data_IF_566747279697
#
_entry.id   IF_566747279697
#
_cell.length_a   1.000
_cell.length_b   1.000
_cell.length_c   1.000
_cell.angle_alpha   90.00
_cell.angle_beta   90.00
_cell.angle_gamma   90.00
#
_symmetry.space_group_name_H-M   'P 1'
#
loop_
_entity.id
_entity.type
_entity.pdbx_description
1 polymer ?
#
# COMPACT_ATOMS: atom_id res chain seq x y z
N UNK A 1 35.53 22.05 -20.58
CA UNK A 1 35.94 21.34 -19.44
C UNK A 1 35.20 22.03 -18.60
N UNK A 2 34.51 20.86 -18.08
CA UNK A 2 33.15 21.82 -16.97
C UNK A 2 32.18 21.84 -17.95
N UNK A 3 31.15 20.52 -18.45
CA UNK A 3 29.88 20.29 -17.23
C UNK A 3 29.40 18.58 -17.66
N UNK A 4 30.39 17.70 -17.37
CA UNK A 4 30.41 16.27 -18.07
C UNK A 4 29.63 15.76 -16.86
N UNK A 5 29.84 16.37 -16.28
CA UNK A 5 29.23 15.74 -14.32
C UNK A 5 27.53 16.05 -14.15
N UNK A 6 26.88 17.20 -14.49
CA UNK A 6 25.79 17.40 -14.42
C UNK A 6 24.78 16.34 -14.97
N UNK A 7 25.03 16.21 -16.72
CA UNK A 7 24.42 15.74 -17.35
C UNK A 7 24.35 14.17 -17.32
N UNK A 8 25.66 13.13 -17.11
CA UNK A 8 25.87 12.12 -16.46
C UNK A 8 25.20 11.67 -15.06
N UNK A 9 25.14 13.00 -14.26
CA UNK A 9 24.50 12.60 -13.10
C UNK A 9 22.84 12.69 -13.26
N UNK A 10 22.31 13.48 -14.33
CA UNK A 10 21.06 13.28 -14.30
C UNK A 10 20.32 12.43 -15.13
N UNK A 11 21.11 11.63 -16.01
CA UNK A 11 20.93 10.52 -16.69
C UNK A 11 20.84 9.66 -15.89
N UNK A 12 22.17 9.16 -15.21
CA UNK A 12 22.32 8.01 -14.09
C UNK A 12 20.99 8.35 -13.44
N UNK A 13 20.40 9.47 -12.78
CA UNK A 13 19.75 9.74 -11.72
C UNK A 13 18.39 9.55 -12.68
N UNK A 14 17.81 9.84 -13.52
CA UNK A 14 16.61 9.04 -14.30
C UNK A 14 16.71 7.99 -14.08
N UNK A 15 17.64 7.32 -14.66
CA UNK A 15 17.90 5.52 -15.23
C UNK A 15 18.06 5.01 -13.48
N UNK A 16 18.46 5.80 -12.40
CA UNK A 16 18.18 5.39 -11.04
C UNK A 16 17.09 5.42 -10.70
N UNK A 17 16.00 6.31 -10.74
CA UNK A 17 14.60 6.55 -10.48
C UNK A 17 14.15 5.65 -12.00
N UNK A 18 14.06 5.13 -13.01
CA UNK A 18 13.74 4.34 -13.65
C UNK A 18 13.90 2.97 -13.52
N UNK A 19 15.31 2.75 -12.67
CA UNK A 19 15.49 1.31 -12.51
C UNK A 19 14.98 1.29 -11.03
N UNK A 20 14.84 2.26 -10.15
CA UNK A 20 14.05 2.20 -8.95
C UNK A 20 12.93 1.86 -9.35
N UNK A 21 12.00 2.42 -10.18
CA UNK A 21 10.44 2.71 -10.63
C UNK A 21 10.32 0.49 -11.59
N UNK A 22 11.40 0.52 -12.38
CA UNK A 22 11.05 -0.97 -13.25
C UNK A 22 11.87 -1.88 -11.64
N UNK A 23 11.99 -2.26 -10.81
CA UNK A 23 12.13 -2.83 -9.90
C UNK A 23 11.29 -2.64 -8.63
N UNK A 24 9.99 -1.91 -8.63
CA UNK A 24 8.85 -1.97 -7.93
C UNK A 24 8.12 -2.57 -9.31
N UNK A 25 8.24 -2.81 -10.33
CA UNK A 25 7.30 -3.41 -11.23
C UNK A 25 7.86 -4.58 -11.02
N UNK A 26 8.82 -5.52 -10.90
CA UNK A 26 9.54 -6.78 -11.68
C UNK A 26 9.92 -7.65 -10.04
N UNK A 27 9.46 -7.09 -8.71
CA UNK A 27 9.69 -7.63 -7.77
C UNK A 27 10.88 -7.54 -7.35
N UNK A 28 11.86 -6.33 -7.50
CA UNK A 28 12.94 -6.00 -7.26
C UNK A 28 13.55 -6.50 -6.17
N UNK A 29 14.67 -5.77 -5.58
CA UNK A 29 15.36 -6.42 -3.79
C UNK A 29 14.38 -6.10 -2.89
N UNK A 30 14.60 -6.74 -2.08
CA UNK A 30 13.21 -6.78 -0.50
C UNK A 30 13.07 -5.35 0.13
N UNK A 31 14.36 -4.48 -0.39
CA UNK A 31 13.99 -3.43 -0.41
C UNK A 31 12.62 -2.55 -1.13
N UNK A 32 12.20 -2.71 -2.31
CA UNK A 32 10.93 -2.00 -3.13
C UNK A 32 9.98 -2.90 -2.81
N UNK A 33 9.90 -4.18 -2.16
CA UNK A 33 9.01 -5.13 -2.39
C UNK A 33 7.98 -4.25 -0.89
N UNK A 34 9.03 -4.11 0.11
CA UNK A 34 8.30 -3.75 1.64
C UNK A 34 7.67 -2.25 1.12
N UNK A 35 8.14 -1.51 0.35
CA UNK A 35 7.78 -0.17 -0.13
C UNK A 35 6.25 -0.56 -0.93
N UNK A 36 6.41 -0.58 -1.84
CA UNK A 36 5.05 -1.32 -2.60
C UNK A 36 4.17 -2.11 -1.57
N UNK A 37 4.54 -2.78 -1.19
CA UNK A 37 3.27 -3.28 0.14
C UNK A 37 2.75 -2.30 1.05
N UNK A 38 3.81 -1.05 1.78
CA UNK A 38 3.24 0.58 2.35
C UNK A 38 2.25 1.31 1.34
N UNK A 39 2.67 0.88 -0.03
CA UNK A 39 2.52 2.06 -0.73
C UNK A 39 0.50 1.41 -1.56
N UNK A 40 0.65 0.34 -1.28
CA UNK A 40 0.07 -0.44 -1.63
C UNK A 40 -0.90 -0.37 -0.47
N UNK A 41 -1.03 -0.15 0.62
CA UNK A 41 -1.97 -0.24 2.05
C UNK A 41 -2.35 1.32 1.69
N UNK A 42 -1.49 1.85 2.02
CA UNK A 42 -1.59 3.82 1.97
C UNK A 42 -2.33 3.85 1.00
N UNK A 43 -2.49 3.21 -0.74
CA UNK A 43 -3.66 3.90 -2.05
C UNK A 43 -4.87 2.80 -2.09
N UNK A 44 -4.41 1.96 -1.21
CA UNK A 44 -5.45 0.27 -2.04
C UNK A 44 -5.83 -0.47 -0.74
N UNK A 45 -5.53 0.12 0.00
CA UNK A 45 -5.94 -1.05 1.66
C UNK A 45 -7.42 -1.65 1.29
N UNK A 46 -8.50 -0.77 0.63
CA UNK A 46 -9.89 -1.48 1.27
C UNK A 46 -10.63 -2.40 -0.43
N UNK A 47 -9.38 -2.89 -1.50
CA UNK A 47 -9.69 -3.20 -2.45
C UNK A 47 -9.33 -4.79 -2.49
N UNK A 48 -10.08 -5.64 -2.57
CA UNK A 48 -10.07 -6.97 -2.42
C UNK A 48 -9.91 -7.82 -4.20
N UNK A 49 -9.56 -8.84 -4.20
CA UNK A 49 -9.45 -9.78 -5.23
C UNK A 49 -9.39 -9.10 -6.39
N UNK A 50 -10.04 -8.86 -7.98
CA UNK A 50 -9.69 -8.23 -8.96
C UNK A 50 -9.88 -6.95 -8.71
N UNK A 51 -10.45 -6.01 -8.07
CA UNK A 51 -9.89 -4.77 -7.92
C UNK A 51 -8.48 -4.28 -7.30
N UNK A 52 -8.17 -4.94 -6.57
CA UNK A 52 -6.81 -4.73 -6.39
C UNK A 52 -5.78 -5.06 -7.46
N UNK A 53 -5.73 -6.21 -8.20
CA UNK A 53 -5.30 -6.28 -9.29
C UNK A 53 -5.27 -4.59 -10.42
N UNK A 54 -6.20 -4.47 -10.48
CA UNK A 54 -6.73 -3.41 -11.59
C UNK A 54 -6.12 -2.23 -10.46
N UNK A 55 -6.21 -2.15 -9.45
CA UNK A 55 -4.85 -0.78 -8.62
C UNK A 55 -3.67 -1.04 -9.04
N UNK A 56 -3.17 -2.41 -9.15
CA UNK A 56 -1.95 -2.42 -9.15
C UNK A 56 -1.37 -2.27 -10.65
N UNK A 57 -1.92 -2.80 -11.78
CA UNK A 57 -1.85 -2.37 -13.19
C UNK A 57 -2.11 -0.94 -13.50
N UNK A 58 -2.66 -0.20 -12.46
CA UNK A 58 -3.37 1.29 -12.68
C UNK A 58 -2.26 1.54 -12.02
N UNK A 59 -1.23 1.31 -10.95
CA UNK A 59 -0.05 1.85 -10.68
C UNK A 59 1.07 1.33 -11.22
N UNK A 60 0.99 0.98 -11.72
CA UNK A 60 2.16 0.54 -12.74
C UNK A 60 2.32 1.11 -14.07
N UNK A 61 0.69 1.53 -14.30
CA UNK A 61 0.75 2.22 -15.93
C UNK A 61 0.88 3.95 -15.35
N UNK A 62 0.58 4.26 -14.42
CA UNK A 62 1.09 5.94 -13.88
C UNK A 62 2.57 6.07 -13.54
N UNK A 63 3.02 5.02 -13.16
CA UNK A 63 4.28 4.88 -13.03
C UNK A 63 5.16 5.01 -14.62
N UNK A 64 4.90 4.16 -15.14
CA UNK A 64 4.92 4.19 -16.63
C UNK A 64 4.79 5.49 -17.78
N UNK A 65 3.77 5.96 -16.79
CA UNK A 65 3.46 7.10 -18.12
C UNK A 65 4.26 8.59 -17.32
N UNK A 66 4.68 8.83 -15.79
CA UNK A 66 5.49 9.53 -15.67
C UNK A 66 6.56 9.12 -15.97
N UNK A 67 7.37 7.83 -16.36
CA UNK A 67 8.77 8.22 -16.98
C UNK A 67 8.62 8.74 -18.49
N UNK A 68 7.25 8.18 -19.33
CA UNK A 68 7.17 8.93 -20.59
C UNK A 68 6.89 10.64 -20.55
N UNK A 69 6.46 11.13 -19.78
CA UNK A 69 6.79 12.79 -19.58
C UNK A 69 8.04 13.00 -19.06
N UNK A 70 8.76 12.33 -18.26
CA UNK A 70 10.16 12.88 -18.19
C UNK A 70 11.38 12.80 -19.28
N UNK A 71 11.27 11.11 -20.24
CA UNK A 71 11.30 11.31 -21.76
C UNK A 71 10.79 12.00 -22.31
N UNK A 72 9.41 12.24 -22.72
CA UNK A 72 9.41 13.53 -23.43
C UNK A 72 9.39 14.51 -23.48
N UNK A 73 9.89 15.07 -22.14
CA UNK A 73 10.21 16.52 -21.79
C UNK A 73 12.03 16.64 -21.68
N UNK A 74 12.75 15.15 -21.14
CA UNK A 74 13.97 15.60 -20.86
C UNK A 74 14.63 14.94 -22.64
N UNK A 75 13.93 14.48 -23.38
CA UNK A 75 14.44 14.14 -24.95
C UNK A 75 14.73 15.24 -25.66
N UNK A 76 13.77 16.11 -25.61
CA UNK A 76 14.43 17.30 -26.58
C UNK A 76 15.13 18.43 -25.89
N UNK A 77 14.95 18.54 -24.95
CA UNK A 77 16.52 19.21 -23.36
C UNK A 77 17.72 18.18 -24.04
N UNK A 78 17.98 16.89 -24.23
CA UNK A 78 19.06 16.21 -24.44
C UNK A 78 19.51 15.97 -25.64
N UNK A 79 18.58 15.88 -26.48
CA UNK A 79 18.44 16.35 -27.59
C UNK A 79 19.15 17.70 -28.35
N UNK A 80 18.51 18.37 -27.85
CA UNK A 80 19.74 19.50 -27.89
C UNK A 80 21.02 19.64 -27.25
N UNK A 81 21.15 19.18 -26.25
CA UNK A 81 22.21 19.29 -25.43
C UNK A 81 23.59 18.06 -26.27
N UNK A 82 23.40 17.34 -27.13
CA UNK A 82 23.95 16.01 -27.68
C UNK A 82 24.21 16.17 -28.97
N UNK A 83 24.88 16.78 -30.09
CA UNK A 83 25.33 15.61 -31.01
C UNK A 83 25.60 14.59 -31.23
N UNK A 84 25.94 13.89 -29.81
CA UNK A 84 27.20 13.01 -29.67
C UNK A 84 26.03 11.66 -29.58
N UNK A 85 25.10 11.32 -30.24
CA UNK A 85 24.67 9.51 -30.17
C UNK A 85 25.09 9.41 -31.73
N UNK A 86 25.68 8.33 -32.10
CA UNK A 86 26.09 8.97 -33.91
C UNK A 86 25.04 7.70 -34.91
N UNK A 87 23.96 7.05 -34.38
CA UNK A 87 23.73 5.56 -34.68
C UNK A 87 22.01 6.05 -35.01
N UNK A 88 21.53 7.15 -34.80
CA UNK A 88 19.71 7.51 -34.56
C UNK A 88 19.79 8.22 -35.81
N UNK A 89 19.46 8.08 -36.88
CA UNK A 89 18.83 9.09 -38.28
C UNK A 89 17.85 9.94 -38.01
N UNK A 90 17.85 11.38 -37.93
CA UNK A 90 16.88 12.48 -37.69
C UNK A 90 15.31 12.18 -37.80
N UNK A 91 14.94 10.99 -39.34
CA UNK A 91 13.55 10.84 -39.21
C UNK A 91 12.99 9.94 -38.04
N UNK A 92 14.14 9.10 -37.50
CA UNK A 92 13.65 7.59 -36.33
C UNK A 92 13.52 8.76 -35.48
N UNK A 93 14.62 9.66 -34.98
CA UNK A 93 14.73 10.43 -34.06
C UNK A 93 12.96 11.44 -33.56
N UNK A 94 12.72 12.05 -35.20
CA UNK A 94 11.33 12.43 -35.24
C UNK A 94 10.08 11.79 -34.76
N UNK A 95 10.59 10.63 -35.58
CA UNK A 95 9.12 9.28 -35.27
C UNK A 95 9.00 8.48 -33.52
N UNK A 96 10.25 9.00 -33.03
CA UNK A 96 10.66 8.18 -31.71
C UNK A 96 9.89 9.86 -30.81
N UNK A 97 9.98 10.51 -30.99
CA UNK A 97 9.18 11.91 -30.18
C UNK A 97 8.11 12.17 -30.71
N UNK A 98 7.52 11.63 -31.76
CA UNK A 98 6.19 11.72 -32.10
C UNK A 98 5.26 10.46 -31.15
N UNK A 99 5.84 9.66 -31.30
CA UNK A 99 4.90 8.88 -30.97
C UNK A 99 5.46 8.61 -29.44
N UNK A 100 6.25 9.09 -28.72
CA UNK A 100 6.49 9.53 -27.27
C UNK A 100 5.27 10.58 -26.75
N UNK A 101 4.81 11.43 -27.70
CA UNK A 101 3.75 12.22 -27.45
C UNK A 101 2.66 11.66 -27.62
N UNK A 102 2.27 10.81 -28.60
CA UNK A 102 0.85 9.84 -28.44
C UNK A 102 0.82 9.26 -27.81
N UNK A 103 1.81 8.89 -26.58
CA UNK A 103 1.83 7.75 -25.82
C UNK A 103 1.74 8.36 -24.70
N UNK A 104 1.95 9.72 -24.41
CA UNK A 104 1.87 10.79 -23.39
C UNK A 104 0.10 10.79 -23.35
N UNK A 105 -0.55 11.47 -24.54
CA UNK A 105 -1.96 11.61 -24.09
C UNK A 105 -2.99 9.94 -24.50
N UNK A 106 -2.64 9.13 -24.73
CA UNK A 106 -3.16 7.86 -25.42
C UNK A 106 -3.26 7.00 -24.48
N UNK A 107 -2.29 6.77 -23.09
CA UNK A 107 -2.13 6.07 -22.07
C UNK A 107 -3.47 6.16 -21.27
N UNK A 108 -3.50 7.66 -20.63
CA UNK A 108 -4.34 8.50 -19.50
C UNK A 108 -6.15 8.32 -19.98
N UNK A 109 -5.91 8.05 -21.49
CA UNK A 109 -7.53 8.03 -22.05
C UNK A 109 -7.88 5.86 -22.01
N UNK A 110 -6.60 5.19 -22.73
CA UNK A 110 -6.99 4.31 -22.27
C UNK A 110 -7.27 3.44 -21.08
N UNK A 111 -6.71 4.38 -19.69
CA UNK A 111 -6.82 4.46 -18.42
C UNK A 111 -8.44 4.50 -18.23
N UNK A 112 -8.47 5.58 -18.71
CA UNK A 112 -9.91 5.59 -18.58
C UNK A 112 -10.82 5.39 -18.89
N UNK A 113 -10.84 5.01 -20.35
CA UNK A 113 -11.45 3.17 -21.05
C UNK A 113 -11.30 2.18 -20.24
N UNK A 114 -10.66 1.50 -19.82
CA UNK A 114 -10.57 -0.34 -18.81
C UNK A 114 -11.38 0.62 -17.21
N UNK A 115 -10.72 1.57 -17.12
CA UNK A 115 -11.79 2.35 -15.80
C UNK A 115 -13.44 2.26 -16.15
N UNK A 116 -13.81 2.79 -16.95
CA UNK A 116 -15.10 3.00 -17.32
C UNK A 116 -15.50 1.04 -17.44
N UNK A 117 -15.03 0.44 -18.57
CA UNK A 117 -15.31 -1.24 -18.84
C UNK A 117 -15.58 -1.52 -17.09
N UNK A 118 -14.38 -1.46 -16.37
CA UNK A 118 -14.77 -2.30 -15.12
C UNK A 118 -16.00 -1.72 -14.33
N UNK A 119 -16.01 -0.44 -14.38
CA UNK A 119 -17.15 -0.06 -13.48
C UNK A 119 -18.55 -0.44 -14.37
N UNK A 120 -18.47 -0.96 -15.16
CA UNK A 120 -19.71 -0.96 -16.13
C UNK A 120 -20.69 0.35 -16.31
N UNK A 121 -19.48 1.14 -16.88
CA UNK A 121 -20.54 2.58 -17.12
C UNK A 121 -20.71 2.40 -18.47
N UNK A 122 -21.97 3.17 -19.47
CA UNK A 122 -21.58 2.91 -20.27
C UNK A 122 -22.59 4.05 -20.85
N UNK A 123 -22.72 4.57 -22.23
CA UNK A 123 -22.63 6.14 -22.87
C UNK A 123 -21.78 6.69 -22.93
N UNK A 124 -22.81 8.28 -22.31
CA UNK A 124 -22.01 9.53 -21.91
C UNK A 124 -21.32 9.52 -20.50
N UNK A 125 -21.74 8.50 -19.48
CA UNK A 125 -20.91 8.23 -18.48
C UNK A 125 -19.40 7.18 -18.88
N UNK A 126 -19.49 6.76 -19.80
CA UNK A 126 -18.05 5.87 -20.43
C UNK A 126 -17.28 7.49 -20.94
N UNK A 127 -18.03 7.96 -22.15
CA UNK A 127 -17.03 8.85 -22.25
C UNK A 127 -16.51 10.33 -21.12
N UNK A 128 -17.00 10.49 -20.05
CA UNK A 128 -16.47 11.15 -19.08
C UNK A 128 -15.51 10.24 -18.32
N UNK A 129 -15.60 8.98 -18.39
CA UNK A 129 -14.58 8.13 -17.60
C UNK A 129 -13.19 7.94 -18.56
N UNK A 130 -13.32 7.67 -20.04
CA UNK A 130 -12.37 7.79 -21.10
C UNK A 130 -11.52 9.15 -20.36
N UNK A 131 -12.26 10.79 -20.63
CA UNK A 131 -11.93 12.10 -20.15
C UNK A 131 -11.01 12.17 -18.87
N UNK A 132 -12.04 11.13 -18.17
CA UNK A 132 -11.91 11.76 -16.66
C UNK A 132 -10.35 10.59 -15.98
N UNK A 133 -9.80 9.91 -17.54
CA UNK A 133 -8.37 9.28 -17.51
C UNK A 133 -7.09 10.08 -17.37
N UNK A 134 -7.74 11.55 -18.01
CA UNK A 134 -6.35 12.67 -17.98
C UNK A 134 -5.93 13.25 -16.83
N UNK A 135 -6.50 12.89 -15.91
CA UNK A 135 -7.18 13.72 -14.52
C UNK A 135 -6.49 12.40 -13.40
N UNK A 136 -7.22 11.03 -13.97
CA UNK A 136 -7.22 10.24 -12.73
C UNK A 136 -5.79 9.52 -12.60
N UNK A 137 -5.44 9.48 -14.30
CA UNK A 137 -4.10 8.59 -14.23
C UNK A 137 -2.81 9.75 -13.95
N UNK A 138 -2.73 11.20 -13.85
CA UNK A 138 -2.26 12.21 -13.29
C UNK A 138 -2.03 12.18 -11.77
N UNK A 139 -3.05 11.81 -11.38
CA UNK A 139 -3.25 12.25 -9.93
C UNK A 139 -2.50 11.14 -9.42
N UNK A 140 -2.86 9.93 -9.62
CA UNK A 140 -2.02 8.74 -9.44
C UNK A 140 -0.82 8.62 -9.39
N UNK A 141 -0.30 9.34 -10.28
CA UNK A 141 0.99 9.17 -11.03
C UNK A 141 1.98 10.33 -9.60
N UNK A 142 1.15 11.51 -9.53
CA UNK A 142 1.90 12.43 -8.45
C UNK A 142 1.53 11.76 -6.40
N UNK A 143 0.47 11.02 -6.67
CA UNK A 143 0.51 10.36 -5.53
C UNK A 143 1.58 9.85 -5.12
N UNK A 144 1.81 8.57 -5.99
CA UNK A 144 3.00 7.50 -6.60
C UNK A 144 4.02 8.40 -6.61
N UNK A 145 3.98 9.74 -7.05
CA UNK A 145 5.89 10.31 -7.11
C UNK A 145 6.06 11.15 -5.27
N UNK A 146 4.35 11.46 -4.63
CA UNK A 146 5.16 12.25 -3.06
C UNK A 146 4.78 11.07 -2.77
N UNK A 147 4.85 9.63 -2.77
CA UNK A 147 4.71 8.88 -1.55
C UNK A 147 5.93 7.93 -1.74
N UNK A 148 6.17 7.69 -3.10
CA UNK A 148 7.03 6.58 -2.73
C UNK A 148 8.81 7.32 -2.03
N UNK A 149 9.23 8.61 -2.80
CA UNK A 149 10.52 9.59 -1.54
C UNK A 149 10.33 9.03 -0.35
N UNK A 150 9.12 9.25 -0.17
CA UNK A 150 9.18 9.54 1.68
C UNK A 150 8.91 7.69 1.99
N UNK A 151 8.65 6.98 1.56
CA UNK A 151 8.71 5.06 1.68
C UNK A 151 10.24 5.09 1.94
N UNK A 152 10.88 5.38 1.18
CA UNK A 152 12.42 4.78 1.12
C UNK A 152 12.90 5.78 1.78
N UNK A 153 13.18 7.00 2.31
CA UNK A 153 13.32 7.75 3.38
C UNK A 153 13.06 7.58 4.81
N UNK A 154 11.72 6.49 5.03
CA UNK A 154 11.30 6.21 6.35
C UNK A 154 12.13 5.02 6.54
N UNK A 155 12.61 4.19 5.34
CA UNK A 155 12.93 2.84 5.33
C UNK A 155 14.35 2.99 5.59
N UNK A 156 15.02 3.97 5.09
CA UNK A 156 16.31 4.42 5.35
C UNK A 156 16.76 4.64 6.28
N UNK A 157 15.75 5.88 7.07
CA UNK A 157 15.32 6.34 8.66
C UNK A 157 15.54 5.13 9.32
N UNK A 158 15.11 3.90 9.09
CA UNK A 158 14.59 2.97 9.94
C UNK A 158 15.89 1.78 10.55
N UNK A 159 16.02 1.45 8.91
CA UNK A 159 17.45 0.86 8.89
C UNK A 159 18.56 1.61 9.50
N UNK A 160 19.10 2.93 9.96
CA UNK A 160 19.60 3.43 10.34
C UNK A 160 19.94 3.15 11.76
N UNK A 161 18.35 3.34 12.02
CA UNK A 161 17.65 2.88 13.93
C UNK A 161 17.79 1.34 14.36
N UNK A 162 18.59 0.73 13.29
CA UNK A 162 18.14 -0.71 13.67
C UNK A 162 17.12 -0.78 14.64
N UNK A 163 15.94 -0.23 14.10
CA UNK A 163 14.29 -0.61 14.84
C UNK A 163 13.93 -1.82 14.41
N UNK A 164 13.67 -2.43 14.70
CA UNK A 164 12.81 -3.58 14.53
C UNK A 164 11.23 -3.24 14.03
N UNK A 165 11.10 -3.93 12.70
CA UNK A 165 10.01 -3.98 12.10
C UNK A 165 8.97 -4.90 11.58
N UNK A 166 7.96 -4.59 12.11
CA UNK A 166 6.52 -5.76 12.14
C UNK A 166 5.52 -5.56 11.02
N UNK A 167 5.10 -5.89 9.75
CA UNK A 167 4.26 -5.42 9.41
C UNK A 167 3.17 -6.87 9.29
N UNK A 168 2.12 -6.75 9.79
CA UNK A 168 0.63 -7.47 9.70
C UNK A 168 -0.38 -6.83 8.67
N UNK A 169 -0.96 -7.73 7.96
CA UNK A 169 -2.05 -7.64 6.56
C UNK A 169 -2.80 -7.98 7.87
N UNK A 170 -3.82 -6.69 7.54
CA UNK A 170 -5.07 -7.00 8.79
C UNK A 170 -6.38 -6.02 7.94
N UNK A 171 -7.22 -6.50 8.28
CA UNK A 171 -8.83 -5.64 7.34
C UNK A 171 -9.39 -5.38 8.66
N UNK A 172 -9.50 -3.93 8.88
CA UNK A 172 -10.33 -2.79 9.42
C UNK A 172 -11.39 -2.38 8.85
N UNK A 173 -12.56 -2.82 9.55
CA UNK A 173 -13.82 -1.99 9.07
C UNK A 173 -13.61 -0.26 9.07
N UNK A 174 -14.14 0.59 7.67
CA UNK A 174 -14.13 1.74 8.01
C UNK A 174 -15.12 2.40 8.57
N UNK A 175 -15.93 1.81 8.99
CA UNK A 175 -17.17 2.60 9.93
C UNK A 175 -16.53 2.34 11.62
N UNK A 176 -15.76 1.37 11.72
CA UNK A 176 -15.18 0.93 13.20
C UNK A 176 -13.34 1.05 13.46
N UNK A 177 -12.61 1.74 12.17
CA UNK A 177 -11.70 2.27 12.49
C UNK A 177 -11.28 3.05 14.01
N UNK A 178 -11.74 3.75 14.02
CA UNK A 178 -11.51 4.95 15.31
C UNK A 178 -11.48 4.11 16.71
N UNK A 179 -12.57 3.22 16.98
CA UNK A 179 -12.85 2.62 18.02
C UNK A 179 -11.58 1.34 17.74
N UNK A 180 -11.19 0.81 16.86
CA UNK A 180 -9.74 -0.27 16.32
C UNK A 180 -9.06 0.76 16.92
N UNK A 181 -9.12 1.72 16.62
CA UNK A 181 -7.86 2.42 16.84
C UNK A 181 -7.44 2.89 18.46
N UNK A 182 -8.11 3.23 19.18
CA UNK A 182 -8.44 3.60 20.55
C UNK A 182 -8.13 2.10 21.32
N UNK A 183 -9.08 1.40 20.70
CA UNK A 183 -8.93 -0.38 21.18
C UNK A 183 -7.27 -0.72 21.62
N UNK A 184 -6.25 -0.10 20.43
CA UNK A 184 -5.07 -0.63 20.43
C UNK A 184 -4.32 0.27 20.93
N UNK A 185 -4.39 1.61 21.42
CA UNK A 185 -3.83 2.33 22.09
C UNK A 185 -4.03 2.26 23.40
N UNK A 186 -5.33 1.60 23.96
CA UNK A 186 -5.26 1.28 25.26
C UNK A 186 -4.67 -0.17 25.65
N UNK A 187 -5.08 -1.14 24.84
CA UNK A 187 -4.07 -2.32 25.25
C UNK A 187 -2.27 -2.09 24.67
N UNK A 188 -2.10 -1.10 24.00
CA UNK A 188 -0.52 -0.64 24.25
C UNK A 188 -0.30 0.15 25.76
N UNK A 189 -1.14 1.14 25.72
CA UNK A 189 -1.37 1.34 27.63
C UNK A 189 -0.97 0.48 28.60
N UNK A 190 -1.77 -0.62 28.66
CA UNK A 190 -1.93 -2.09 29.51
C UNK A 190 -1.10 -2.49 29.82
N UNK A 191 0.18 -2.60 28.51
CA UNK A 191 1.22 -2.98 28.64
C UNK A 191 2.77 -2.14 28.75
N UNK A 192 2.56 -1.26 29.34
CA UNK A 192 3.04 0.27 29.75
C UNK A 192 3.75 0.63 28.25
N UNK A 193 3.06 0.58 27.29
CA UNK A 193 3.65 1.64 26.08
C UNK A 193 2.65 2.52 25.94
N UNK A 194 3.40 3.76 26.70
CA UNK A 194 2.27 5.18 26.14
C UNK A 194 2.25 5.86 25.40
N UNK A 195 1.84 5.61 24.32
CA UNK A 195 1.32 5.89 22.88
C UNK A 195 -0.10 7.40 22.47
N UNK A 196 0.86 8.02 21.78
CA UNK A 196 -0.69 9.14 21.39
C UNK A 196 -0.62 8.99 19.79
N UNK A 197 -2.14 9.21 19.40
CA UNK A 197 -2.63 8.92 18.10
C UNK A 197 -2.27 10.69 17.44
N UNK A 198 -1.43 10.49 16.95
CA UNK A 198 -0.90 12.05 15.55
C UNK A 198 -1.46 11.24 14.06
N UNK A 199 -1.79 12.25 13.45
CA UNK A 199 -2.51 12.50 11.83
C UNK A 199 -0.52 11.69 11.32
N UNK A 200 -1.34 10.68 10.08
CA UNK A 200 -0.43 10.25 9.57
C UNK A 200 0.91 11.10 9.03
N UNK A 201 1.57 11.04 8.39
CA UNK A 201 3.10 12.11 8.11
C UNK A 201 2.31 12.61 6.65
N UNK A 202 3.03 13.36 6.52
CA UNK A 202 2.06 14.61 5.48
C UNK A 202 2.45 13.90 3.76
N UNK A 203 3.29 13.56 3.77
CA UNK A 203 3.43 12.54 2.50
C UNK A 203 2.09 11.58 2.25
N UNK A 204 1.74 10.68 3.17
CA UNK A 204 1.06 10.01 3.41
C UNK A 204 -0.67 10.86 3.04
N UNK A 205 -0.47 11.88 3.96
CA UNK A 205 -1.94 12.78 3.94
C UNK A 205 -2.39 13.11 2.31
N UNK A 206 -0.70 13.93 1.79
CA UNK A 206 -1.11 14.38 0.63
C UNK A 206 -1.74 13.34 -0.18
N UNK A 207 -0.51 11.92 -0.69
CA UNK A 207 -0.75 11.03 -1.38
C UNK A 207 -2.49 10.51 -1.62
N UNK A 208 -2.95 10.48 -0.38
CA UNK A 208 -4.32 10.06 -0.06
C UNK A 208 -5.44 11.19 -0.40
N UNK A 209 -5.30 12.38 0.19
CA UNK A 209 -6.02 13.71 -0.46
C UNK A 209 -5.69 13.66 -2.49
N UNK A 210 -4.97 13.31 -2.74
CA UNK A 210 -4.45 13.36 -4.61
C UNK A 210 -5.88 11.81 -4.84
N UNK A 211 -5.25 10.82 -4.60
CA UNK A 211 -6.27 9.66 -4.75
C UNK A 211 -7.66 9.78 -4.68
N UNK A 212 -7.98 10.30 -3.44
CA UNK A 212 -9.53 10.48 -2.82
C UNK A 212 -10.46 11.60 -3.46
N UNK A 213 -9.53 12.62 -4.15
CA UNK A 213 -10.47 13.75 -4.75
C UNK A 213 -9.94 13.88 -6.03
N UNK A 214 -8.86 13.45 -6.85
CA UNK A 214 -8.68 13.77 -8.21
C UNK A 214 -7.91 12.20 -8.71
N UNK A 215 -8.15 11.52 -7.93
CA UNK A 215 -8.12 9.90 -7.93
C UNK A 215 -9.52 9.11 -8.55
N UNK A 216 -9.48 7.75 -9.38
CA UNK A 216 -10.77 7.20 -10.20
C UNK A 216 -11.79 6.99 -9.01
N UNK A 217 -13.14 7.27 -9.53
CA UNK A 217 -13.72 7.05 -8.16
C UNK A 217 -14.24 5.55 -7.89
N UNK A 218 -13.51 4.09 -8.34
CA UNK A 218 -13.73 3.06 -8.25
C UNK A 218 -12.76 2.90 -6.45
N UNK A 219 -11.50 4.08 -6.35
CA UNK A 219 -11.04 4.09 -5.47
C UNK A 219 -11.72 5.29 -4.10
N UNK A 220 -12.36 6.08 -4.34
CA UNK A 220 -12.71 7.12 -3.21
C UNK A 220 -13.57 6.33 -2.24
N UNK A 221 -14.47 6.12 -2.25
CA UNK A 221 -15.36 6.00 -1.44
C UNK A 221 -15.26 4.43 -0.32
N UNK A 222 -13.48 4.16 -0.06
CA UNK A 222 -13.33 2.94 0.86
C UNK A 222 -12.39 3.16 1.74
N UNK A 223 -11.98 4.76 2.02
CA UNK A 223 -10.69 4.54 3.12
C UNK A 223 -11.06 5.69 4.31
N UNK A 224 -10.95 5.32 5.20
CA UNK A 224 -10.98 7.06 6.41
C UNK A 224 -10.49 7.88 5.82
N UNK A 225 -11.05 9.14 5.94
CA UNK A 225 -10.27 10.28 5.35
C UNK A 225 -9.11 10.80 6.30
N UNK A 226 -8.80 10.28 7.48
CA UNK A 226 -8.19 10.26 8.66
C UNK A 226 -6.91 9.64 8.71
N UNK A 227 -6.04 8.72 7.96
CA UNK A 227 -4.99 7.97 8.99
C UNK A 227 -4.31 8.60 10.04
N UNK A 228 -4.07 7.47 10.80
CA UNK A 228 -3.59 7.62 12.26
C UNK A 228 -2.32 6.83 12.42
N UNK A 229 -1.84 7.49 12.93
CA UNK A 229 -0.19 6.71 13.87
C UNK A 229 -0.17 6.87 15.16
N UNK A 230 0.26 5.65 16.21
CA UNK A 230 0.51 5.63 17.79
C UNK A 230 1.48 5.84 17.85
N UNK A 231 2.25 6.90 18.12
CA UNK A 231 3.82 7.34 18.37
C UNK A 231 3.81 7.36 19.74
N UNK A 232 5.00 6.53 20.39
CA UNK A 232 4.96 6.30 22.07
C UNK A 232 6.79 6.28 21.74
N UNK A 233 7.29 6.32 23.23
CA UNK A 233 8.83 5.94 23.48
C UNK A 233 9.17 4.78 23.13
N UNK A 234 10.12 4.78 21.91
CA UNK A 234 10.19 3.15 21.52
C UNK A 234 9.51 2.32 20.68
N UNK A 235 8.23 3.18 20.57
CA UNK A 235 7.14 2.42 19.53
C UNK A 235 6.30 3.40 18.67
N UNK A 236 6.44 3.09 17.42
CA UNK A 236 5.01 3.78 16.46
C UNK A 236 4.56 3.05 15.76
N UNK A 237 3.55 2.87 15.44
CA UNK A 237 2.36 1.58 14.54
C UNK A 237 1.60 2.79 13.77
N UNK A 238 2.34 2.44 12.84
CA UNK A 238 0.87 2.87 11.38
C UNK A 238 -0.22 2.22 11.03
N UNK A 239 -1.20 2.50 11.53
CA UNK A 239 -2.38 1.43 11.27
C UNK A 239 -3.04 2.17 9.93
N UNK A 240 -3.13 1.36 8.80
CA UNK A 240 -3.84 1.88 8.14
C UNK A 240 -4.96 0.35 8.24
N UNK A 241 -6.11 0.44 7.21
CA UNK A 241 -7.52 -0.35 7.14
C UNK A 241 -7.06 -2.00 6.60
N UNK A 242 -5.77 -2.20 5.76
CA UNK A 242 -5.38 -3.54 5.80
C UNK A 242 -3.96 -3.49 5.76
N UNK A 243 -3.14 -2.79 6.84
CA UNK A 243 -1.42 -2.86 6.96
C UNK A 243 -1.59 -2.55 8.88
N UNK A 244 -0.99 -2.87 9.67
CA UNK A 244 -0.33 -2.76 10.75
C UNK A 244 1.43 -2.42 10.44
N UNK A 245 1.50 -1.15 10.88
CA UNK A 245 3.17 -1.42 10.65
C UNK A 245 3.63 -1.08 11.72
N UNK A 246 3.94 -1.70 12.21
CA UNK A 246 4.83 -1.68 14.04
C UNK A 246 6.42 -1.37 13.58
N UNK A 247 6.58 -0.41 14.32
CA UNK A 247 8.08 0.01 14.22
C UNK A 247 8.72 0.02 15.91
N UNK A 248 9.14 -0.99 16.31
CA UNK A 248 9.96 -1.03 17.99
C UNK A 248 10.92 -0.87 18.34
N UNK A 249 11.73 -0.32 19.07
CA UNK A 249 12.74 -0.75 19.97
C UNK A 249 12.94 -2.18 20.18
N UNK A 250 13.98 -2.62 20.32
CA UNK A 250 14.58 -4.16 21.14
C UNK A 250 14.14 -4.15 22.51
N UNK A 251 13.90 -3.12 23.13
CA UNK A 251 13.51 -3.22 24.39
C UNK A 251 12.21 -2.93 25.00
N UNK A 252 11.02 -2.90 23.92
CA UNK A 252 9.89 -2.55 24.28
C UNK A 252 8.95 -3.80 22.64
N UNK A 253 10.15 -4.27 22.34
CA UNK A 253 9.49 -5.73 21.25
C UNK A 253 8.46 -6.16 21.99
N UNK A 254 9.15 -6.98 22.96
CA UNK A 254 8.04 -8.30 23.70
C UNK A 254 6.86 -7.78 24.35
N UNK A 255 7.17 -6.71 24.80
CA UNK A 255 5.64 -5.70 25.24
C UNK A 255 4.60 -5.36 23.85
N UNK A 256 4.86 -5.00 23.19
CA UNK A 256 4.58 -4.32 21.76
C UNK A 256 3.65 -5.46 21.12
N UNK A 257 4.09 -6.82 20.76
CA UNK A 257 4.04 -8.34 20.68
C UNK A 257 3.04 -9.04 21.51
N UNK A 258 2.99 -8.48 22.93
CA UNK A 258 2.00 -8.98 24.01
C UNK A 258 0.77 -8.63 23.49
N UNK A 259 0.87 -6.89 23.84
CA UNK A 259 -0.27 -6.10 23.89
C UNK A 259 -1.31 -6.12 22.17
N UNK A 260 -0.12 -6.40 21.15
CA UNK A 260 -1.08 -6.97 19.66
C UNK A 260 -1.73 -7.79 19.42
N UNK A 261 -0.75 -8.88 19.55
CA UNK A 261 -0.85 -10.21 18.91
C UNK A 261 -1.26 -11.30 20.40
N UNK A 262 -0.94 -11.09 21.41
CA UNK A 262 -1.26 -11.29 22.70
C UNK A 262 -2.30 -11.34 23.34
N UNK A 263 -3.37 -10.30 22.32
CA UNK A 263 -5.22 -10.32 22.93
C UNK A 263 -6.30 -10.76 21.41
N UNK A 264 -7.53 -11.47 21.67
CA UNK A 264 -7.94 -11.15 20.46
C UNK A 264 -8.55 -9.81 20.10
N UNK A 265 -8.65 -10.17 18.31
CA UNK A 265 -8.93 -9.13 17.65
C UNK A 265 -9.62 -8.29 18.49
N UNK A 266 -9.98 -6.74 18.07
CA UNK A 266 -11.31 -6.00 18.77
C UNK A 266 -12.28 -5.67 17.29
N UNK A 267 -13.55 -5.87 17.65
CA UNK A 267 -14.46 -6.06 17.14
C UNK A 267 -14.37 -4.84 15.42
N UNK A 268 -14.66 -5.25 14.41
CA UNK A 268 -13.83 -4.73 13.46
C UNK A 268 -12.54 -4.78 13.12
N UNK A 269 -11.82 -5.60 13.47
CA UNK A 269 -10.41 -5.75 13.09
C UNK A 269 -10.10 -6.97 12.91
N UNK A 270 -9.66 -7.96 12.16
CA UNK A 270 -9.69 -9.18 11.39
C UNK A 270 -8.23 -8.93 10.72
N UNK A 271 -7.66 -10.26 11.28
CA UNK A 271 -6.21 -10.84 11.02
C UNK A 271 -6.31 -10.91 9.77
N UNK A 272 -7.25 -11.80 9.25
CA UNK A 272 -7.72 -12.40 7.32
C UNK A 272 -8.61 -11.13 6.54
N UNK A 273 -8.21 -11.62 5.76
CA UNK A 273 -9.16 -10.42 4.58
C UNK A 273 -9.92 -11.15 3.74
N UNK A 274 -9.82 -12.40 3.08
CA UNK A 274 -10.17 -12.80 2.24
C UNK A 274 -11.86 -13.01 3.00
N UNK A 275 -13.10 -13.17 2.48
CA UNK A 275 -14.05 -13.44 2.91
C UNK A 275 -14.65 -15.09 4.00
N UNK A 276 -14.12 -15.63 3.19
CA UNK A 276 -14.26 -17.03 3.89
C UNK A 276 -13.53 -17.06 4.57
N UNK A 277 -11.66 -16.62 4.89
CA UNK A 277 -11.27 -17.04 6.47
C UNK A 277 -12.09 -15.60 7.11
N UNK A 278 -12.42 -14.63 6.66
CA UNK A 278 -13.48 -13.49 8.22
C UNK A 278 -14.58 -14.26 7.86
N UNK A 279 -15.19 -14.93 7.23
CA UNK A 279 -16.66 -16.11 7.97
C UNK A 279 -15.63 -16.77 9.16
N UNK A 280 -14.75 -17.72 8.93
CA UNK A 280 -14.34 -18.66 9.94
C UNK A 280 -13.81 -17.62 10.94
N UNK A 281 -12.70 -16.76 11.06
CA UNK A 281 -12.56 -15.89 12.08
C UNK A 281 -13.64 -15.15 13.28
N UNK A 282 -14.90 -15.02 12.10
CA UNK A 282 -15.72 -14.64 13.15
C UNK A 282 -16.51 -16.08 13.86
N UNK A 283 -16.83 -16.92 13.04
CA UNK A 283 -17.08 -18.40 14.08
C UNK A 283 -16.23 -18.72 15.24
N UNK A 284 -14.73 -18.26 14.95
CA UNK A 284 -13.90 -18.25 16.13
C UNK A 284 -13.87 -17.73 17.20
N UNK A 285 -14.67 -16.86 16.88
CA UNK A 285 -14.36 -15.68 17.99
C UNK A 285 -15.92 -15.73 18.49
N UNK A 286 -16.72 -16.03 17.46
CA UNK A 286 -18.51 -16.02 17.91
C UNK A 286 -18.68 -17.47 19.09
N UNK A 287 -17.28 -18.05 19.29
CA UNK A 287 -17.62 -19.28 20.13
C UNK A 287 -16.68 -19.35 21.36
N UNK A 288 -15.97 -17.91 21.85
CA UNK A 288 -15.69 -18.17 22.93
C UNK A 288 -16.35 -18.63 24.18
N UNK A 289 -15.04 -19.93 24.71
CA UNK A 289 -15.29 -20.19 25.29
C UNK A 289 -16.07 -22.10 25.28
N UNK A 290 -16.28 -22.73 24.07
CA UNK A 290 -16.96 -23.73 23.19
C UNK A 290 -15.59 -24.15 22.67
N UNK A 291 -15.17 -25.03 22.49
CA UNK A 291 -14.27 -26.09 21.64
C UNK A 291 -14.86 -26.42 20.70
N UNK A 292 -15.19 -25.93 19.53
CA UNK A 292 -15.39 -26.24 18.43
C UNK A 292 -14.38 -27.10 17.33
N UNK A 293 -15.46 -28.29 17.40
CA UNK A 293 -14.85 -29.85 16.48
C UNK A 293 -14.66 -29.40 15.43
N UNK A 294 -15.50 -28.33 14.62
CA UNK A 294 -15.49 -28.41 13.02
C UNK A 294 -14.94 -27.34 12.14
N UNK A 295 -13.75 -26.44 13.38
CA UNK A 295 -12.75 -25.37 13.01
C UNK A 295 -11.55 -26.54 12.34
N UNK A 296 -11.12 -27.13 12.72
CA UNK A 296 -9.89 -27.77 12.25
C UNK A 296 -9.60 -28.50 10.88
N UNK A 297 -11.06 -28.87 10.58
CA UNK A 297 -11.53 -29.45 9.26
C UNK A 297 -11.66 -28.19 7.97
N UNK A 298 -12.25 -26.78 8.87
CA UNK A 298 -12.58 -25.86 8.23
C UNK A 298 -11.23 -25.12 7.98
N UNK A 299 -10.18 -25.46 8.84
CA UNK A 299 -9.12 -24.98 8.45
C UNK A 299 -7.94 -25.43 7.48
N UNK A 300 -8.26 -26.79 7.49
CA UNK A 300 -7.65 -28.03 6.60
C UNK A 300 -7.67 -27.68 5.05
N UNK A 301 -9.40 -27.12 4.94
CA UNK A 301 -9.73 -27.39 3.67
C UNK A 301 -9.83 -25.21 2.82
N UNK A 302 -9.28 -24.39 3.86
CA UNK A 302 -8.84 -23.24 3.37
C UNK A 302 -8.21 -22.92 2.54
N UNK A 303 -8.59 -22.68 1.05
CA UNK A 303 -7.49 -22.05 0.08
C UNK A 303 -7.11 -20.99 0.50
N UNK A 304 -6.56 -20.28 1.84
CA UNK A 304 -6.24 -19.26 1.54
C UNK A 304 -4.36 -19.28 1.92
N UNK A 305 -3.99 -17.93 2.45
CA UNK A 305 -2.70 -18.18 2.22
C UNK A 305 -1.80 -18.59 3.35
N UNK A 306 -0.48 -19.19 2.94
CA UNK A 306 0.20 -19.66 4.65
C UNK A 306 -0.04 -18.62 5.93
N UNK A 307 -0.37 -17.34 5.33
CA UNK A 307 -0.06 -16.01 6.83
C UNK A 307 -1.52 -15.67 7.27
N UNK A 308 -2.93 -16.63 6.55
CA UNK A 308 -4.12 -16.20 7.11
C UNK A 308 -4.39 -17.81 7.44
N UNK A 309 -3.58 -18.79 7.54
CA UNK A 309 -3.84 -19.90 7.98
C UNK A 309 -3.57 -19.84 9.42
N UNK A 310 -1.64 -19.39 9.23
CA UNK A 310 -1.39 -19.35 10.88
C UNK A 310 -2.00 -18.01 11.85
N UNK A 311 -2.61 -17.05 11.58
CA UNK A 311 -4.05 -16.01 11.82
C UNK A 311 -4.62 -16.95 12.76
N UNK A 312 -5.31 -17.42 11.83
CA UNK A 312 -6.70 -18.14 12.59
C UNK A 312 -6.42 -19.42 13.24
N UNK A 313 -5.59 -20.33 12.95
CA UNK A 313 -4.93 -21.19 13.80
C UNK A 313 -4.28 -20.56 15.68
N UNK A 314 -3.96 -19.36 15.34
CA UNK A 314 -3.37 -18.47 16.64
C UNK A 314 -4.59 -18.28 17.04
N UNK A 315 -5.12 -17.43 17.04
CA UNK A 315 -6.76 -17.05 17.12
C UNK A 315 -7.47 -18.58 17.90
N UNK A 316 -7.44 -19.38 17.13
CA UNK A 316 -8.06 -21.07 17.47
C UNK A 316 -7.59 -21.29 18.63
N UNK A 317 -5.83 -21.25 19.17
CA UNK A 317 -5.44 -21.75 19.96
C UNK A 317 -5.87 -20.36 21.06
N UNK A 318 -5.70 -19.27 20.83
CA UNK A 318 -5.95 -18.56 22.41
C UNK A 318 -7.63 -18.50 22.61
N UNK A 319 -8.48 -18.82 21.59
CA UNK A 319 -9.81 -19.17 22.09
C UNK A 319 -10.26 -20.76 23.02
N UNK A 320 -8.92 -21.67 22.40
CA UNK A 320 -9.35 -22.80 22.96
C UNK A 320 -8.59 -23.32 23.89
N UNK A 321 -7.44 -22.37 24.32
CA UNK A 321 -6.20 -22.65 25.53
C UNK A 321 -5.51 -21.35 25.65
N UNK A 322 -6.22 -20.29 25.82
CA UNK A 322 -6.09 -18.66 26.37
C UNK A 322 -6.18 -18.94 27.60
N UNK A 323 -5.92 -18.05 28.18
CA UNK A 323 -6.12 -17.71 30.29
C UNK A 323 -7.83 -17.29 30.44
N UNK A 324 -8.21 -17.05 29.05
CA UNK A 324 -9.96 -16.69 29.72
C UNK A 324 -10.52 -18.12 29.52
N UNK A 325 -9.86 -19.22 28.71
CA UNK A 325 -10.82 -20.31 28.55
C UNK A 325 -10.38 -21.62 30.33
N UNK A 326 -8.97 -20.83 30.74
CA UNK A 326 -8.70 -21.94 31.88
C UNK A 326 -9.47 -20.90 33.25
N UNK A 327 -10.36 -19.48 32.85
CA UNK A 327 -10.89 -19.34 33.73
C UNK A 327 -12.56 -19.75 33.93
N UNK A 328 -12.95 -20.06 32.67
CA UNK A 328 -14.41 -21.05 32.77
C UNK A 328 -14.15 -22.25 33.19
N UNK A 329 -13.37 -22.80 33.18
CA UNK A 329 -13.02 -24.04 34.20
C UNK A 329 -12.98 -24.15 35.44
N UNK A 330 -13.07 -23.62 35.94
CA UNK A 330 -12.82 -23.20 37.61
C UNK A 330 -14.23 -22.26 37.98
#
# INVERSE_FOLDING_TARGET
MLDESGEIASFVLGLVVAGGLLALVTGGPRLLRGSNYLMGAVLFSSLDGWQRTAASLSAILAVFWGFLLAAGFYSPAAAAAHETVPHVGPATRELLVINIWVLIVAIPLAFGLVEGLVTKTRGLALAQAVLGGLVHLPALALALAVLFPWTLWERARRMLRRDAQHFHRVFIEIDKYDAVLDCIAARLHDHGLVVRAVPAPLAVRVSRWLADHLGPPAFRDRTPYVLHALVGKGVGLAVYPSLLDLVVSKQAIGRARSALWGQLPPEGFWWTRSPAARELEASILGRYGEPPDDIPEKLATLEGGPDEWRALQQEYLMVTHGPAAQRAEV
#
